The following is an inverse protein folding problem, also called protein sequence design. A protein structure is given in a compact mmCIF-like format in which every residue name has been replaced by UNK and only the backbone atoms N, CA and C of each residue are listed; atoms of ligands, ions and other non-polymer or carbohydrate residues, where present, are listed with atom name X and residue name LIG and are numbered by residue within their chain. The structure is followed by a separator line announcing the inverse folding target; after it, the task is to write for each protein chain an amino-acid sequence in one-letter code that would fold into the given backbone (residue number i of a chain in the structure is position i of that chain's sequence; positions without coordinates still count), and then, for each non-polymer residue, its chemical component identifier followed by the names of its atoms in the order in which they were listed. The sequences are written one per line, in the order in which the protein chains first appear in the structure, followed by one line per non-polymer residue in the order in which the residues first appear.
data_IF_042930723660
#
_entry.id   IF_042930723660
#
_cell.length_a   1.000
_cell.length_b   1.000
_cell.length_c   1.000
_cell.angle_alpha   90.00
_cell.angle_beta   90.00
_cell.angle_gamma   90.00
#
_symmetry.space_group_name_H-M   'P 1'
#
loop_
_entity.id
_entity.type
_entity.pdbx_description
1 polymer ?
#
# COMPACT_ATOMS: atom_id res chain seq x y z
N UNK A 1 -10.68 15.41 4.78
CA UNK A 1 -9.20 15.19 4.96
C UNK A 1 -8.51 14.84 4.28
N UNK A 2 -7.05 15.33 4.60
CA UNK A 2 -5.84 15.45 3.78
C UNK A 2 -5.06 14.33 3.73
N UNK A 3 -4.55 14.04 2.57
CA UNK A 3 -3.75 13.33 2.75
C UNK A 3 -2.41 13.13 3.41
N UNK A 4 -1.73 12.40 4.59
CA UNK A 4 -0.70 12.24 5.28
C UNK A 4 0.34 11.85 3.99
N UNK A 5 1.68 12.87 4.19
CA UNK A 5 2.80 12.41 3.58
C UNK A 5 3.86 12.36 3.75
N UNK A 6 4.67 10.98 3.37
CA UNK A 6 5.92 10.46 4.05
C UNK A 6 6.84 9.94 3.20
N UNK A 7 8.14 10.15 3.25
CA UNK A 7 9.21 10.03 2.17
C UNK A 7 9.46 8.56 2.82
N UNK A 8 9.29 7.36 2.20
CA UNK A 8 9.72 6.09 2.92
C UNK A 8 10.88 5.60 1.79
N UNK A 9 11.76 4.83 2.64
CA UNK A 9 12.81 3.83 2.37
C UNK A 9 12.51 2.62 2.77
N UNK A 10 12.43 1.35 2.21
CA UNK A 10 12.18 0.09 2.65
C UNK A 10 12.86 -0.53 2.05
N UNK A 11 13.16 -1.52 2.87
CA UNK A 11 14.29 -2.85 2.56
C UNK A 11 13.37 -4.07 3.29
N UNK A 12 13.41 -5.18 1.90
CA UNK A 12 12.47 -6.04 2.01
C UNK A 12 13.53 -7.06 2.27
N UNK A 13 13.59 -8.54 3.01
CA UNK A 13 14.65 -9.75 2.96
C UNK A 13 13.81 -10.96 3.35
N UNK A 14 13.15 -12.48 2.04
CA UNK A 14 13.08 -13.14 2.21
C UNK A 14 14.18 -13.84 3.22
N UNK A 15 13.05 -14.77 4.09
CA UNK A 15 14.25 -15.93 5.26
C UNK A 15 13.35 -17.41 4.59
N UNK A 16 13.85 -18.31 5.20
CA UNK A 16 13.60 -19.45 5.49
C UNK A 16 12.17 -19.70 6.31
N UNK A 17 11.15 -19.90 5.98
CA UNK A 17 9.78 -20.39 6.63
C UNK A 17 10.14 -21.03 8.37
N UNK A 18 11.39 -21.45 8.38
CA UNK A 18 11.93 -21.99 10.36
C UNK A 18 12.86 -21.30 10.81
N UNK A 19 12.71 -19.64 9.70
CA UNK A 19 13.91 -18.62 10.35
C UNK A 19 12.93 -18.59 11.74
N UNK A 20 14.38 -18.32 12.99
CA UNK A 20 13.86 -17.79 14.39
C UNK A 20 14.41 -16.24 13.85
N UNK A 21 13.82 -15.60 14.87
CA UNK A 21 14.52 -14.03 14.59
C UNK A 21 15.51 -13.80 15.77
N UNK A 22 16.62 -13.52 15.84
CA UNK A 22 17.39 -13.10 16.75
C UNK A 22 16.87 -12.34 18.22
N UNK A 23 17.61 -12.63 18.97
CA UNK A 23 17.01 -11.91 20.20
C UNK A 23 17.33 -10.47 20.33
N UNK A 24 16.51 -9.79 19.74
CA UNK A 24 16.52 -8.22 19.40
C UNK A 24 16.89 -7.27 20.34
N UNK A 25 17.30 -7.35 21.55
CA UNK A 25 17.33 -7.06 22.73
C UNK A 25 18.72 -7.50 22.95
N UNK A 26 19.49 -8.00 22.40
CA UNK A 26 21.12 -8.59 22.43
C UNK A 26 21.73 -7.26 21.37
N UNK A 27 21.05 -6.59 20.62
CA UNK A 27 21.52 -5.85 19.37
C UNK A 27 21.99 -4.53 20.02
N UNK A 28 23.29 -4.36 19.30
CA UNK A 28 23.72 -3.19 19.34
C UNK A 28 22.22 -1.33 19.34
N UNK A 29 22.90 -0.66 20.50
CA UNK A 29 21.50 0.35 20.14
C UNK A 29 20.33 0.28 20.23
N UNK A 30 19.83 -0.87 20.46
CA UNK A 30 18.43 -1.39 20.84
C UNK A 30 18.03 -0.82 23.05
N UNK A 31 16.98 -0.31 23.11
CA UNK A 31 17.14 0.60 23.89
C UNK A 31 15.52 -0.64 24.39
N UNK A 32 14.80 -0.46 24.09
CA UNK A 32 13.67 -1.62 24.51
C UNK A 32 13.45 -2.84 22.97
N UNK A 33 12.44 -3.57 23.55
CA UNK A 33 12.29 -4.36 22.50
C UNK A 33 10.22 -4.85 23.07
N UNK A 34 9.39 -4.56 22.51
CA UNK A 34 8.03 -4.72 23.12
C UNK A 34 7.78 -5.99 22.16
N UNK A 35 6.37 -6.96 23.01
CA UNK A 35 5.76 -8.20 22.94
C UNK A 35 5.36 -8.36 21.54
N UNK A 36 5.68 -9.21 20.18
CA UNK A 36 5.33 -9.55 19.00
C UNK A 36 3.52 -9.02 19.04
N UNK A 37 3.20 -8.01 17.76
CA UNK A 37 1.78 -8.10 17.31
C UNK A 37 1.60 -8.60 16.32
N UNK A 38 0.25 -8.94 16.09
CA UNK A 38 -0.28 -9.97 14.84
C UNK A 38 -1.22 -9.30 14.59
N UNK A 39 -0.86 -8.84 12.67
CA UNK A 39 -2.06 -8.02 12.19
C UNK A 39 -2.32 -9.03 10.94
N UNK A 40 -3.64 -9.07 10.65
CA UNK A 40 -4.15 -9.70 9.48
C UNK A 40 -4.16 -8.42 8.48
N UNK A 41 -3.26 -8.89 7.90
CA UNK A 41 -3.65 -7.07 6.64
C UNK A 41 -3.94 -7.82 5.21
N UNK A 42 -4.66 -7.26 4.77
CA UNK A 42 -5.68 -7.52 3.52
C UNK A 42 -5.36 -5.90 2.49
N UNK A 43 -4.51 -6.36 1.38
CA UNK A 43 -4.59 -5.27 0.38
C UNK A 43 -4.61 -5.66 -1.30
N UNK A 44 -6.00 -4.73 -1.85
CA UNK A 44 -6.46 -4.58 -3.17
C UNK A 44 -5.51 -3.65 -3.74
N UNK A 45 -4.52 -4.74 -4.79
CA UNK A 45 -3.74 -3.35 -5.80
C UNK A 45 -4.67 -3.15 -6.71
N UNK A 46 -4.60 -1.00 -7.44
CA UNK A 46 -5.24 -1.08 -8.32
C UNK A 46 -4.41 -0.46 -9.29
N UNK A 47 -4.79 -0.81 -11.06
CA UNK A 47 -3.75 -0.36 -12.00
C UNK A 47 -4.50 0.36 -13.21
N UNK A 48 -4.18 0.70 -14.46
CA UNK A 48 -5.16 0.95 -15.19
C UNK A 48 -5.25 -0.96 -16.42
N UNK A 49 -6.05 -0.96 -16.95
CA UNK A 49 -6.31 -1.77 -17.35
C UNK A 49 -4.72 -2.36 -18.72
N UNK A 50 -4.11 -1.30 -18.97
CA UNK A 50 -3.06 -0.76 -19.24
C UNK A 50 -1.38 -1.07 -18.48
N UNK A 51 -1.70 -1.17 -17.32
CA UNK A 51 -1.06 -1.43 -16.39
C UNK A 51 -0.38 0.20 -16.20
N UNK A 52 -0.68 1.18 -16.59
CA UNK A 52 0.21 2.38 -16.47
C UNK A 52 0.82 3.42 -15.38
N UNK A 53 0.10 2.54 -14.06
CA UNK A 53 0.60 2.78 -13.18
C UNK A 53 1.99 2.61 -12.88
N UNK A 54 1.94 0.73 -12.63
CA UNK A 54 2.86 0.18 -13.13
C UNK A 54 4.39 0.42 -13.72
N UNK A 55 3.63 0.91 -15.41
CA UNK A 55 5.24 1.28 -16.15
C UNK A 55 5.85 2.67 -15.64
N UNK A 56 5.04 3.00 -14.95
CA UNK A 56 5.43 4.77 -14.32
C UNK A 56 6.01 4.63 -13.28
N UNK A 57 6.20 3.11 -12.31
CA UNK A 57 6.96 2.87 -11.08
C UNK A 57 5.91 3.44 -9.97
N UNK A 58 4.77 3.81 -10.03
CA UNK A 58 3.75 3.74 -9.06
C UNK A 58 2.67 2.81 -8.61
N UNK A 59 2.75 2.76 -7.41
CA UNK A 59 1.69 1.77 -6.90
C UNK A 59 0.29 2.51 -6.46
N UNK A 60 -0.86 2.05 -5.91
CA UNK A 60 -1.81 2.61 -5.48
C UNK A 60 -2.55 1.05 -5.13
N UNK A 61 -2.41 1.12 -3.65
CA UNK A 61 -3.48 -0.13 -3.11
C UNK A 61 -4.79 0.81 -1.86
N UNK A 62 -5.55 -0.22 -1.59
CA UNK A 62 -5.80 -0.28 -0.51
C UNK A 62 -5.70 -1.31 0.10
N UNK A 63 -5.36 -0.70 1.87
CA UNK A 63 -5.26 -2.33 2.79
C UNK A 63 -6.18 -2.34 3.94
N UNK A 64 -6.58 -2.95 4.19
CA UNK A 64 -7.38 -3.12 5.77
C UNK A 64 -6.68 -4.21 6.59
N UNK A 65 -6.86 -4.14 7.73
CA UNK A 65 -6.27 -4.47 8.75
C UNK A 65 -4.78 -3.80 9.25
N UNK A 66 -4.44 -3.40 10.69
CA UNK A 66 -3.32 -2.68 10.79
C UNK A 66 -3.74 -1.81 11.50
N UNK A 67 -2.70 -0.83 11.97
CA UNK A 67 -2.84 0.37 12.38
C UNK A 67 -2.50 1.21 11.07
N UNK A 68 -2.33 0.72 10.00
CA UNK A 68 -2.08 1.64 8.95
C UNK A 68 -2.94 1.52 7.88
N UNK A 69 -4.39 0.90 7.89
CA UNK A 69 -5.40 0.80 7.16
C UNK A 69 -5.71 2.50 6.42
N UNK A 70 -6.15 2.10 5.17
CA UNK A 70 -5.65 2.98 4.07
C UNK A 70 -5.96 2.69 2.75
N UNK A 71 -5.56 3.71 1.72
CA UNK A 71 -5.53 3.79 0.33
C UNK A 71 -3.93 4.44 0.42
N UNK A 72 -3.26 3.80 0.30
CA UNK A 72 -1.53 4.27 -0.32
C UNK A 72 -1.28 4.87 -1.60
N UNK A 73 -0.85 6.13 -1.83
CA UNK A 73 -0.11 5.71 -3.34
C UNK A 73 1.42 6.19 -3.40
N UNK A 74 1.73 5.07 -3.58
CA UNK A 74 3.41 5.16 -3.50
C UNK A 74 4.15 6.11 -5.06
N UNK A 75 4.94 6.73 -4.87
CA UNK A 75 5.30 7.66 -6.10
C UNK A 75 6.89 7.15 -6.23
N UNK A 76 7.38 6.94 -7.20
CA UNK A 76 9.05 7.36 -7.25
C UNK A 76 9.47 8.41 -6.93
N UNK A 77 10.30 8.84 -6.32
CA UNK A 77 11.69 9.62 -6.16
C UNK A 77 13.05 9.71 -6.66
N UNK A 78 13.91 8.81 -6.38
CA UNK A 78 15.04 8.29 -6.47
C UNK A 78 15.59 6.87 -5.95
N UNK A 79 15.98 5.88 -6.83
CA UNK A 79 16.45 4.87 -5.92
C UNK A 79 15.26 4.21 -5.16
N UNK A 80 15.29 3.75 -3.79
CA UNK A 80 14.60 2.92 -2.99
C UNK A 80 14.01 3.86 -1.96
N UNK A 81 13.86 5.39 -2.20
CA UNK A 81 12.90 6.16 -2.02
C UNK A 81 12.08 6.37 -2.67
N UNK A 82 10.61 6.50 -2.20
CA UNK A 82 9.50 6.61 -2.64
C UNK A 82 8.67 7.75 -1.49
N UNK A 83 8.07 7.98 -1.97
CA UNK A 83 6.91 9.45 -1.16
C UNK A 83 5.39 8.04 -1.19
N UNK A 84 4.81 8.50 -0.04
CA UNK A 84 3.78 7.79 0.12
C UNK A 84 2.72 9.07 0.88
N UNK A 85 1.48 8.73 -0.01
CA UNK A 85 0.06 9.59 0.35
C UNK A 85 -0.20 8.33 0.83
N UNK A 86 -1.22 8.68 2.16
CA UNK A 86 -2.02 7.98 2.79
C UNK A 86 -3.05 8.66 3.03
N UNK A 87 -4.32 8.12 2.89
CA UNK A 87 -5.51 8.36 3.15
C UNK A 87 -6.24 7.54 3.92
N UNK A 88 -6.83 7.82 5.26
CA UNK A 88 -7.57 6.77 6.08
C UNK A 88 -8.64 6.30 5.52
N UNK A 89 -9.12 4.86 5.25
CA UNK A 89 -10.42 4.10 5.60
C UNK A 89 -11.74 5.44 5.64
N UNK A 90 -12.26 6.12 4.94
CA UNK A 90 -13.43 6.83 5.88
C UNK A 90 -14.56 5.72 6.74
N UNK A 91 -15.26 6.72 7.63
CA UNK A 91 -16.73 5.91 8.74
C UNK A 91 -18.02 5.48 7.10
N UNK A 92 -17.33 4.48 6.12
CA UNK A 92 -18.25 3.68 5.87
C UNK A 92 -17.06 2.56 4.88
N UNK A 93 -17.64 1.48 5.25
CA UNK A 93 -17.59 0.07 4.29
C UNK A 93 -17.83 0.17 2.94
N UNK A 94 -17.34 1.00 2.57
CA UNK A 94 -17.81 1.32 0.85
C UNK A 94 -16.55 0.51 0.32
N UNK A 95 -16.80 -0.89 -0.11
CA UNK A 95 -16.64 -1.86 -1.46
C UNK A 95 -17.03 -1.18 -2.56
N UNK A 96 -17.28 0.52 -3.22
CA UNK A 96 -17.81 1.43 -3.45
C UNK A 96 -16.58 1.33 -4.56
N UNK A 97 -16.25 1.07 -5.63
CA UNK A 97 -15.84 2.11 -6.57
C UNK A 97 -16.79 3.07 -6.69
N UNK A 98 -16.21 4.57 -7.57
CA UNK A 98 -16.83 5.26 -7.42
C UNK A 98 -18.02 4.91 -8.59
N UNK A 99 -19.02 5.63 -8.20
CA UNK A 99 -20.28 5.20 -9.27
C UNK A 99 -20.51 5.40 -11.05
N UNK A 100 -19.27 5.63 -11.62
CA UNK A 100 -18.98 5.76 -12.72
C UNK A 100 -18.08 4.55 -13.56
N UNK A 101 -17.38 3.36 -12.28
CA UNK A 101 -16.81 2.26 -12.74
C UNK A 101 -18.07 0.83 -13.33
N UNK A 102 -18.68 1.32 -14.08
CA UNK A 102 -19.98 0.07 -14.36
C UNK A 102 -18.53 -0.40 -15.91
N UNK A 103 -19.05 -1.34 -16.19
CA UNK A 103 -17.92 -2.56 -17.30
C UNK A 103 -17.29 -1.78 -18.24
N UNK A 104 -18.14 -0.61 -18.69
CA UNK A 104 -17.29 0.06 -20.08
C UNK A 104 -17.06 1.60 -19.55
N UNK A 105 -16.01 1.85 -19.67
CA UNK A 105 -15.57 3.34 -19.42
C UNK A 105 -15.97 3.75 -20.93
N UNK A 106 -16.95 4.52 -21.01
CA UNK A 106 -17.14 5.00 -22.42
C UNK A 106 -16.29 6.52 -22.66
N UNK A 107 -15.38 6.17 -23.79
CA UNK A 107 -14.45 7.53 -24.86
C UNK A 107 -15.08 8.92 -24.04
N UNK A 108 -16.04 9.35 -23.17
CA UNK A 108 -16.58 10.76 -22.88
C UNK A 108 -16.47 11.07 -21.19
N UNK A 109 -15.43 9.55 -20.56
CA UNK A 109 -15.55 9.52 -18.66
C UNK A 109 -14.19 9.89 -19.64
N UNK A 110 -13.35 11.48 -18.74
CA UNK A 110 -12.13 11.54 -18.43
C UNK A 110 -11.69 10.79 -17.41
N UNK A 111 -12.02 10.20 -17.52
CA UNK A 111 -11.31 9.36 -16.20
C UNK A 111 -10.93 8.18 -16.43
N UNK A 112 -9.94 8.05 -16.10
CA UNK A 112 -9.15 6.23 -16.27
C UNK A 112 -9.68 6.06 -15.24
N UNK A 113 -10.21 4.49 -15.96
CA UNK A 113 -10.61 3.32 -15.45
C UNK A 113 -9.67 2.66 -14.91
N UNK A 114 -9.53 2.58 -12.82
CA UNK A 114 -8.91 1.63 -12.47
C UNK A 114 -9.09 0.49 -12.28
N UNK A 115 -8.97 -1.16 -12.19
CA UNK A 115 -9.03 -2.14 -12.16
C UNK A 115 -8.36 -2.82 -10.98
N UNK A 116 -8.45 -3.57 -10.42
CA UNK A 116 -8.08 -4.69 -9.59
C UNK A 116 -7.20 -5.69 -9.97
N UNK A 117 -5.43 -5.25 -9.93
CA UNK A 117 -4.34 -5.45 -10.24
C UNK A 117 -3.55 -6.78 -9.00
N UNK A 118 -3.30 -7.73 -10.04
CA UNK A 118 -2.22 -8.78 -9.48
C UNK A 118 -0.62 -8.97 -9.14
N UNK A 119 -0.27 -8.02 -8.40
CA UNK A 119 1.00 -7.57 -8.46
C UNK A 119 1.52 -8.11 -7.19
#
# INVERSE_FOLDING_TARGET
MSPTRHDEVERKYDVDPTMVLPNLAEAEGVGSVRPPEEFRLDAVYFDTAGLDLARRGVTLRRRSGGADAGWHLKLPVSGDTRTELQVPLGQAGERRCPPRCSRTCGPSCGTVCLVPSHR
#
